data_IF_070566283250
#
_entry.id   IF_070566283250
#
_cell.length_a   1.000
_cell.length_b   1.000
_cell.length_c   1.000
_cell.angle_alpha   90.00
_cell.angle_beta   90.00
_cell.angle_gamma   90.00
#
_symmetry.space_group_name_H-M   'P 1'
#
loop_
_entity.id
_entity.type
_entity.pdbx_description
1 polymer ?
#
# COMPACT_ATOMS: atom_id res chain seq x y z
N UNK A 1 -9.74 -29.68 2.01
CA UNK A 1 -8.56 -29.62 1.25
C UNK A 1 -6.94 -28.98 2.56
N UNK A 2 -6.17 -29.76 2.73
CA UNK A 2 -5.28 -29.08 3.39
C UNK A 2 -4.84 -27.89 2.94
N UNK A 3 -4.79 -26.61 3.38
CA UNK A 3 -4.22 -25.48 2.89
C UNK A 3 -2.94 -25.29 2.26
N UNK A 4 -2.18 -24.57 1.78
CA UNK A 4 -1.07 -24.93 1.13
C UNK A 4 -0.08 -23.50 2.17
N UNK A 5 1.34 -23.96 2.28
CA UNK A 5 1.85 -22.78 3.69
C UNK A 5 2.28 -21.81 2.34
N UNK A 6 2.44 -20.69 2.84
CA UNK A 6 2.62 -19.50 2.13
C UNK A 6 3.79 -19.35 1.43
N UNK A 7 5.23 -20.20 1.81
CA UNK A 7 6.59 -20.66 1.07
C UNK A 7 5.94 -21.22 -0.41
N UNK A 8 5.30 -22.45 0.01
CA UNK A 8 5.16 -23.15 -1.75
C UNK A 8 3.89 -22.24 -2.23
N UNK A 9 3.21 -21.67 -1.74
CA UNK A 9 2.12 -20.51 -2.11
C UNK A 9 2.97 -20.00 -3.43
N UNK A 10 4.17 -19.54 -3.32
CA UNK A 10 4.45 -17.84 -3.79
C UNK A 10 4.91 -18.34 -5.24
N UNK A 11 5.59 -19.58 -5.53
CA UNK A 11 6.14 -20.36 -6.69
C UNK A 11 4.84 -20.59 -7.67
N UNK A 12 3.52 -21.00 -6.97
CA UNK A 12 3.13 -21.12 -8.01
C UNK A 12 1.98 -20.01 -8.29
N UNK A 13 1.75 -18.66 -7.51
CA UNK A 13 1.33 -17.42 -7.87
C UNK A 13 2.18 -16.82 -8.83
N UNK A 14 3.41 -17.01 -8.68
CA UNK A 14 4.15 -16.74 -10.01
C UNK A 14 4.34 -17.00 -11.33
N UNK A 15 3.72 -18.11 -11.46
CA UNK A 15 3.91 -18.68 -12.48
C UNK A 15 2.70 -18.13 -13.03
N UNK A 16 1.56 -18.38 -12.59
CA UNK A 16 0.38 -17.80 -12.97
C UNK A 16 0.25 -16.53 -13.16
N UNK A 17 0.92 -15.56 -12.34
CA UNK A 17 1.21 -14.45 -12.08
C UNK A 17 1.93 -13.73 -13.71
N UNK A 18 2.83 -14.65 -13.99
CA UNK A 18 3.66 -14.18 -15.69
C UNK A 18 2.93 -14.35 -16.55
N UNK A 19 1.60 -15.05 -16.66
CA UNK A 19 1.50 -15.10 -18.22
C UNK A 19 0.47 -14.19 -18.06
N UNK A 20 0.53 -12.93 -17.20
CA UNK A 20 -0.77 -12.05 -17.44
C UNK A 20 0.36 -10.43 -16.80
N UNK A 21 1.22 -10.57 -16.22
CA UNK A 21 2.24 -9.63 -15.44
C UNK A 21 3.01 -8.63 -16.60
N UNK A 22 3.21 -7.30 -16.28
CA UNK A 22 4.15 -6.46 -16.69
C UNK A 22 5.38 -6.25 -16.04
N UNK A 23 6.56 -6.17 -17.02
CA UNK A 23 7.83 -6.32 -16.50
C UNK A 23 7.91 -5.24 -15.97
N UNK A 24 8.85 -4.62 -14.71
CA UNK A 24 9.41 -4.08 -14.72
C UNK A 24 11.08 -3.36 -14.88
N UNK A 25 11.36 -2.07 -15.33
CA UNK A 25 12.11 -1.35 -16.02
C UNK A 25 13.32 -1.87 -15.13
N UNK A 26 13.41 -2.01 -13.85
CA UNK A 26 14.49 -1.91 -13.30
C UNK A 26 14.74 -3.83 -12.46
N UNK A 27 13.61 -4.60 -12.32
CA UNK A 27 13.31 -5.55 -11.87
C UNK A 27 13.07 -6.51 -12.77
N UNK A 28 12.89 -6.33 -14.11
CA UNK A 28 12.04 -7.43 -14.98
C UNK A 28 11.29 -8.01 -14.80
N UNK A 29 11.15 -9.50 -14.32
CA UNK A 29 10.57 -10.50 -14.26
C UNK A 29 10.72 -11.41 -12.12
N UNK A 30 11.75 -10.12 -11.49
CA UNK A 30 12.13 -10.43 -10.33
C UNK A 30 10.94 -10.24 -9.07
N UNK A 31 9.89 -11.14 -9.40
CA UNK A 31 8.38 -10.29 -8.28
C UNK A 31 8.90 -10.48 -7.13
N UNK A 32 9.59 -10.90 -6.47
CA UNK A 32 10.11 -10.41 -5.25
C UNK A 32 10.70 -9.33 -4.85
N UNK A 33 10.86 -8.58 -5.85
CA UNK A 33 11.84 -6.94 -5.64
C UNK A 33 10.52 -6.18 -5.79
N UNK A 34 9.63 -6.27 -6.42
CA UNK A 34 8.46 -5.28 -6.63
C UNK A 34 7.25 -6.12 -6.74
N UNK A 35 5.97 -4.86 -6.90
CA UNK A 35 4.49 -5.89 -6.82
C UNK A 35 4.39 -5.39 -8.34
N UNK A 36 4.45 -6.31 -9.02
CA UNK A 36 4.09 -5.92 -10.73
C UNK A 36 2.80 -5.54 -11.26
N UNK A 37 3.04 -4.94 -11.85
CA UNK A 37 1.41 -4.26 -12.73
C UNK A 37 1.43 -5.52 -13.76
N UNK A 38 -0.10 -5.57 -13.81
CA UNK A 38 -0.56 -6.63 -15.16
C UNK A 38 -1.62 -6.34 -15.38
N UNK A 39 -2.11 -7.28 -16.56
CA UNK A 39 -3.35 -7.09 -17.85
C UNK A 39 -4.38 -6.99 -17.00
N UNK A 40 -4.97 -5.93 -16.85
CA UNK A 40 -6.85 -5.50 -16.09
C UNK A 40 -6.87 -4.63 -14.96
N UNK A 41 -5.02 -4.50 -14.42
CA UNK A 41 -5.08 -3.37 -13.57
C UNK A 41 -5.52 -2.59 -12.91
N UNK A 42 -5.55 -1.06 -14.17
CA UNK A 42 -6.45 -0.55 -14.62
C UNK A 42 -8.79 -0.70 -14.49
N UNK A 43 -8.50 -2.42 -14.69
CA UNK A 43 -10.44 -2.27 -14.51
C UNK A 43 -10.63 -2.37 -13.04
N UNK A 44 -9.29 -3.26 -12.50
CA UNK A 44 -8.70 -3.49 -10.69
C UNK A 44 -9.56 -2.11 -9.99
N UNK A 45 -8.82 -0.71 -10.63
CA UNK A 45 -8.60 0.33 -9.89
C UNK A 45 -10.10 1.31 -10.58
N UNK A 46 -10.57 0.74 -11.56
CA UNK A 46 -12.10 1.41 -11.85
C UNK A 46 -13.05 0.92 -11.06
N UNK A 47 -13.31 -0.52 -10.86
CA UNK A 47 -14.19 -0.93 -10.05
C UNK A 47 -13.87 -0.51 -8.39
N UNK A 48 -12.67 -0.35 -8.07
CA UNK A 48 -12.41 0.37 -6.53
C UNK A 48 -12.74 2.07 -6.81
N UNK A 49 -12.39 2.96 -7.35
CA UNK A 49 -13.25 3.89 -7.99
C UNK A 49 -14.87 3.86 -7.92
N UNK A 50 -15.92 3.06 -8.05
CA UNK A 50 -17.29 2.56 -8.21
C UNK A 50 -17.89 2.14 -6.39
N UNK A 51 -16.83 1.90 -5.52
CA UNK A 51 -17.57 1.53 -4.38
C UNK A 51 -17.73 3.04 -3.74
N UNK A 52 -18.16 2.91 -2.90
CA UNK A 52 -18.67 3.84 -1.67
C UNK A 52 -17.34 4.04 -0.53
N UNK A 53 -16.51 3.41 -0.87
CA UNK A 53 -15.44 3.49 0.12
C UNK A 53 -14.41 4.79 -0.64
N UNK A 54 -14.34 4.67 -1.86
CA UNK A 54 -13.72 5.07 -2.39
C UNK A 54 -14.63 6.66 -2.96
N UNK A 55 -15.60 6.31 -3.14
CA UNK A 55 -16.51 7.77 -3.82
C UNK A 55 -16.59 9.08 -2.22
N UNK A 56 -17.03 8.59 -1.13
CA UNK A 56 -16.80 9.08 0.50
C UNK A 56 -15.33 9.78 0.52
N UNK A 57 -14.40 8.61 0.21
CA UNK A 57 -12.94 9.06 0.50
C UNK A 57 -12.76 10.72 -0.48
N UNK A 58 -12.07 11.21 0.88
CA UNK A 58 -11.21 12.60 0.72
C UNK A 58 -9.71 12.83 0.61
N UNK A 59 -8.91 12.02 1.22
CA UNK A 59 -7.61 11.57 1.57
C UNK A 59 -7.50 10.33 0.93
N UNK A 60 -6.35 10.00 0.40
CA UNK A 60 -5.94 8.64 0.10
C UNK A 60 -4.84 8.07 0.31
N UNK A 61 -3.98 7.03 0.57
CA UNK A 61 -3.07 6.60 0.96
C UNK A 61 -3.39 5.46 -0.26
N UNK A 62 -1.95 5.42 -1.07
CA UNK A 62 -1.74 4.88 -2.43
C UNK A 62 -0.81 4.06 -2.49
N UNK A 63 -0.28 3.09 -1.88
CA UNK A 63 1.39 2.68 -2.43
C UNK A 63 2.03 2.55 -3.29
N UNK A 64 3.43 3.14 -3.76
CA UNK A 64 4.11 2.85 -4.79
C UNK A 64 4.20 1.99 -5.62
N UNK A 65 3.30 0.62 -5.28
CA UNK A 65 3.13 -0.52 -6.35
C UNK A 65 2.58 -0.17 -7.77
N UNK A 66 3.43 -0.59 -8.58
CA UNK A 66 3.33 -0.92 -10.15
C UNK A 66 2.04 -1.22 -10.69
N UNK A 67 1.11 -2.16 -10.10
CA UNK A 67 -0.31 -2.27 -10.27
C UNK A 67 -0.95 -0.96 -9.78
N UNK A 68 -0.64 -0.26 -9.10
CA UNK A 68 -1.56 1.32 -8.48
C UNK A 68 -1.08 2.42 -9.25
N UNK A 69 -0.55 2.42 -10.52
CA UNK A 69 -0.22 3.87 -11.41
C UNK A 69 -1.54 3.98 -11.52
N UNK A 70 -2.61 3.23 -12.01
CA UNK A 70 -3.88 3.43 -12.93
C UNK A 70 -4.50 4.23 -11.80
N UNK A 71 -4.31 3.69 -10.44
CA UNK A 71 -5.93 3.74 -9.56
C UNK A 71 -5.10 5.35 -8.64
N UNK A 72 -3.83 5.94 -8.77
CA UNK A 72 -3.08 7.04 -8.06
C UNK A 72 -3.27 7.59 -9.70
N UNK A 73 -3.15 7.99 -10.52
CA UNK A 73 -4.03 8.30 -12.10
C UNK A 73 -5.18 9.21 -11.34
N UNK A 74 -6.33 7.95 -11.31
CA UNK A 74 -7.89 8.44 -11.09
C UNK A 74 -8.09 9.33 -9.83
N UNK A 75 -7.23 9.07 -8.89
CA UNK A 75 -7.17 9.41 -7.77
C UNK A 75 -6.49 11.09 -7.82
N UNK A 76 -5.83 11.52 -8.84
CA UNK A 76 -5.91 12.84 -8.83
C UNK A 76 -6.34 13.39 -9.85
N UNK A 77 -6.79 13.03 -10.90
CA UNK A 77 -7.76 13.22 -11.75
C UNK A 77 -9.29 13.36 -11.03
N UNK A 78 -9.63 12.97 -10.30
CA UNK A 78 -10.75 12.70 -9.62
C UNK A 78 -10.44 14.19 -8.18
N UNK A 79 -9.31 14.79 -8.01
CA UNK A 79 -9.19 16.05 -7.29
C UNK A 79 -9.06 15.22 -5.99
N UNK A 80 -9.35 14.41 -5.51
CA UNK A 80 -8.68 13.92 -4.17
C UNK A 80 -7.42 14.07 -3.73
N UNK A 81 -7.15 14.30 -2.43
CA UNK A 81 -5.71 14.02 -1.61
C UNK A 81 -5.24 13.29 -1.58
N UNK A 82 -3.90 12.85 -2.22
CA UNK A 82 -3.09 11.68 -2.49
C UNK A 82 -1.87 11.90 -1.31
N UNK A 83 -1.88 10.64 -0.73
CA UNK A 83 -0.69 10.24 0.14
C UNK A 83 0.02 9.22 -0.21
N UNK A 84 1.61 9.53 -0.32
CA UNK A 84 2.16 8.03 -0.68
C UNK A 84 3.82 8.33 0.05
N UNK A 85 4.12 7.01 -0.23
CA UNK A 85 5.49 6.61 0.75
C UNK A 85 6.56 6.75 -0.85
N UNK A 86 7.85 6.71 -1.07
CA UNK A 86 8.79 6.29 -2.03
C UNK A 86 9.14 4.86 -1.51
N UNK A 87 9.06 4.36 -2.59
CA UNK A 87 10.20 2.74 -2.61
C UNK A 87 10.79 3.02 -1.65
N UNK A 88 11.22 1.66 -1.23
CA UNK A 88 11.64 1.47 0.33
C UNK A 88 11.61 2.72 1.36
N UNK A 89 10.70 3.53 1.34
CA UNK A 89 10.61 4.61 2.74
C UNK A 89 11.56 6.00 2.59
N UNK A 90 12.40 5.23 1.96
CA UNK A 90 14.16 6.41 2.30
C UNK A 90 14.36 7.70 1.75
N UNK A 91 12.94 8.02 1.96
CA UNK A 91 12.52 10.04 1.39
C UNK A 91 11.40 10.14 2.13
N UNK A 92 10.29 9.19 2.76
CA UNK A 92 9.36 9.74 3.65
C UNK A 92 8.20 9.76 2.50
N UNK A 93 7.14 10.60 3.18
CA UNK A 93 5.46 10.50 2.91
C UNK A 93 6.08 11.92 1.84
N UNK A 94 4.95 11.74 0.74
CA UNK A 94 4.68 12.50 -0.44
C UNK A 94 3.22 12.83 -0.45
N UNK A 95 2.98 14.13 -0.67
CA UNK A 95 1.37 14.99 -0.74
C UNK A 95 1.00 15.13 -1.95
N UNK A 96 0.24 14.60 -2.64
CA UNK A 96 -0.78 15.53 -3.60
C UNK A 96 -1.93 16.06 -3.34
N UNK A 97 -1.91 17.54 -3.16
CA UNK A 97 -3.49 18.33 -3.49
C UNK A 97 -4.18 18.50 -4.35
N UNK A 98 -5.44 18.34 -4.11
CA UNK A 98 -6.24 18.63 -5.25
C UNK A 98 -5.78 19.67 -6.63
N UNK A 99 -5.52 20.58 -6.50
CA UNK A 99 -5.04 21.74 -7.41
C UNK A 99 -3.41 21.51 -7.39
N UNK A 100 -2.54 20.52 -7.18
CA UNK A 100 -1.41 20.29 -7.53
C UNK A 100 -0.94 20.10 -8.90
N UNK A 101 -1.52 19.23 -9.45
CA UNK A 101 -1.90 18.80 -10.74
C UNK A 101 -2.24 19.35 -12.00
N UNK A 102 -1.76 19.70 -12.76
CA UNK A 102 -1.98 20.61 -13.88
C UNK A 102 -3.14 19.75 -14.70
N UNK A 103 -4.13 20.14 -15.42
CA UNK A 103 -4.78 19.19 -16.52
C UNK A 103 -4.19 18.64 -17.33
N UNK A 104 -4.22 17.17 -18.04
CA UNK A 104 -3.51 16.38 -18.61
C UNK A 104 -2.18 15.86 -18.22
N UNK A 105 -1.44 16.28 -17.18
CA UNK A 105 -0.24 15.88 -16.07
C UNK A 105 -0.57 14.49 -15.44
N UNK A 106 -1.69 14.04 -15.34
CA UNK A 106 -2.01 13.01 -14.33
C UNK A 106 -1.46 11.97 -14.12
N UNK A 107 -1.67 11.15 -15.58
CA UNK A 107 -0.35 10.39 -15.88
C UNK A 107 0.68 10.04 -15.25
N UNK A 108 1.44 11.32 -16.01
CA UNK A 108 3.07 11.49 -15.29
C UNK A 108 3.00 11.83 -13.99
N UNK A 109 2.17 12.48 -13.27
CA UNK A 109 2.21 12.50 -12.07
C UNK A 109 1.80 11.59 -11.14
N UNK A 110 1.59 9.98 -11.58
CA UNK A 110 0.75 9.38 -10.75
C UNK A 110 1.91 8.01 -11.06
N UNK A 111 3.42 8.24 -11.77
CA UNK A 111 4.60 7.99 -11.64
C UNK A 111 5.22 7.80 -10.76
N UNK A 112 6.27 7.09 -10.16
CA UNK A 112 7.37 7.58 -8.96
C UNK A 112 8.38 8.50 -9.60
N UNK A 113 8.38 8.65 -11.00
CA UNK A 113 9.15 9.68 -11.63
C UNK A 113 8.41 10.90 -11.20
N UNK A 114 7.35 10.93 -11.50
CA UNK A 114 6.49 12.34 -11.39
C UNK A 114 6.47 12.98 -9.60
N UNK A 115 7.24 12.16 -8.96
CA UNK A 115 7.18 12.42 -7.37
C UNK A 115 8.52 14.18 -7.51
N UNK A 116 9.25 14.36 -8.10
CA UNK A 116 10.20 15.09 -7.87
C UNK A 116 9.60 16.11 -8.64
N UNK A 117 8.65 16.43 -9.19
CA UNK A 117 7.54 17.14 -9.98
C UNK A 117 6.37 17.63 -9.55
N UNK A 118 5.60 17.25 -9.16
CA UNK A 118 4.09 17.30 -8.83
C UNK A 118 4.09 16.70 -7.21
N UNK A 119 4.64 16.13 -6.57
CA UNK A 119 4.21 15.89 -5.08
C UNK A 119 5.50 16.34 -4.14
N UNK A 120 4.95 17.06 -2.86
CA UNK A 120 5.23 17.45 -2.00
C UNK A 120 5.72 16.56 -0.68
N UNK A 121 6.94 16.78 -0.55
CA UNK A 121 7.48 15.84 0.76
C UNK A 121 6.88 16.13 1.62
N UNK A 122 6.70 15.44 3.00
CA UNK A 122 6.25 15.40 4.26
C UNK A 122 6.85 15.08 5.15
N UNK A 123 7.17 15.70 6.65
CA UNK A 123 7.46 14.64 7.50
C UNK A 123 6.18 14.19 8.25
N UNK A 124 6.15 13.23 9.15
CA UNK A 124 4.99 12.67 9.85
C UNK A 124 4.48 13.98 10.50
N UNK A 125 4.67 14.84 11.21
CA UNK A 125 4.36 16.21 11.38
C UNK A 125 3.41 17.16 10.48
N UNK A 126 4.43 17.30 9.49
CA UNK A 126 2.93 17.74 8.57
C UNK A 126 2.21 17.71 8.11
N UNK A 127 2.47 16.32 7.37
CA UNK A 127 1.49 15.12 7.01
C UNK A 127 0.00 15.25 8.28
N UNK A 128 0.41 14.78 9.19
CA UNK A 128 -0.90 15.07 10.08
C UNK A 128 -1.45 16.28 10.36
N UNK A 129 -0.67 17.23 10.11
CA UNK A 129 -1.22 18.87 10.12
C UNK A 129 -2.55 19.19 8.62
N UNK A 130 -1.67 18.42 7.60
CA UNK A 130 -2.13 18.71 6.05
C UNK A 130 -3.48 17.97 6.07
N UNK A 131 -3.56 16.97 7.03
CA UNK A 131 -4.71 15.48 6.08
C UNK A 131 -5.42 15.57 7.54
N UNK A 132 -5.23 15.39 8.41
CA UNK A 132 -5.72 15.26 9.98
C UNK A 132 -5.81 13.76 9.89
N UNK A 133 -6.71 13.03 8.58
CA UNK A 133 -6.89 11.62 8.89
C UNK A 133 -6.96 11.23 7.74
N UNK A 134 -6.39 9.69 7.21
CA UNK A 134 -6.55 8.97 6.21
C UNK A 134 -7.46 8.36 5.91
N UNK A 135 -8.74 8.78 4.90
CA UNK A 135 -10.01 8.32 4.79
C UNK A 135 -10.01 6.53 4.33
N UNK A 136 -8.54 5.69 3.56
CA UNK A 136 -8.16 4.63 3.12
C UNK A 136 -7.06 4.25 3.14
N UNK A 137 -6.75 3.44 2.83
CA UNK A 137 -4.74 3.23 2.52
C UNK A 137 -5.24 1.46 1.54
N UNK A 138 -4.18 1.99 0.28
CA UNK A 138 -4.51 0.61 -0.82
C UNK A 138 -3.56 0.33 -1.02
N UNK A 139 -2.84 -0.74 -1.23
CA UNK A 139 -1.85 -1.40 -1.27
C UNK A 139 -1.60 -2.66 -2.13
N UNK A 140 -0.74 -2.31 -3.05
CA UNK A 140 -0.27 -4.02 -4.24
C UNK A 140 0.00 -5.24 -3.00
N UNK A 141 -0.31 -5.86 -3.37
CA UNK A 141 0.16 -7.53 -2.99
C UNK A 141 1.01 -8.33 -3.72
N UNK A 142 2.07 -9.45 -3.66
CA UNK A 142 2.67 -10.73 -4.32
C UNK A 142 1.33 -11.20 -4.21
N UNK A 143 0.33 -11.99 -3.34
CA UNK A 143 -0.38 -12.41 -2.41
C UNK A 143 -1.58 -11.96 -1.70
N UNK A 144 -2.80 -12.67 -1.44
CA UNK A 144 -3.67 -12.10 -0.69
C UNK A 144 -4.60 -13.82 -0.31
N UNK A 145 -5.15 -13.48 1.07
CA UNK A 145 -6.12 -14.43 1.63
C UNK A 145 -7.52 -14.09 1.46
N UNK A 146 -8.48 -14.29 1.13
CA UNK A 146 -9.54 -14.41 1.61
C UNK A 146 -9.91 -13.89 3.21
N UNK A 147 -9.22 -14.48 4.21
CA UNK A 147 -9.47 -14.06 5.70
C UNK A 147 -8.65 -12.78 5.67
N UNK A 148 -8.03 -11.78 4.82
CA UNK A 148 -7.71 -10.51 5.22
C UNK A 148 -6.04 -10.64 5.82
N UNK A 149 -5.23 -11.26 5.10
CA UNK A 149 -3.49 -11.31 4.99
C UNK A 149 -3.36 -10.85 4.20
N UNK A 150 -2.22 -10.28 3.84
CA UNK A 150 -1.50 -9.81 2.55
C UNK A 150 -0.35 -10.09 2.76
N UNK A 151 0.41 -11.03 1.37
CA UNK A 151 1.77 -11.65 1.17
C UNK A 151 2.16 -10.13 0.91
N UNK A 152 3.05 -9.42 1.17
CA UNK A 152 4.26 -8.87 0.63
C UNK A 152 5.68 -9.04 0.24
N UNK A 153 6.60 -8.29 -0.06
CA UNK A 153 7.77 -8.85 -0.40
C UNK A 153 8.72 -9.42 0.78
N UNK A 154 8.15 -8.75 1.66
CA UNK A 154 8.82 -9.75 2.87
C UNK A 154 9.68 -8.53 3.78
N UNK A 155 9.70 -7.09 3.45
CA UNK A 155 10.40 -6.03 3.80
C UNK A 155 9.40 -5.58 4.81
N UNK A 156 7.86 -5.79 5.13
CA UNK A 156 7.14 -5.30 5.92
C UNK A 156 7.32 -3.93 5.56
N UNK A 157 7.33 -2.88 4.08
CA UNK A 157 7.26 -1.32 4.58
C UNK A 157 5.65 -0.86 4.54
N UNK A 158 4.81 -1.98 4.02
CA UNK A 158 3.62 -1.31 4.63
C UNK A 158 2.99 -1.46 5.69
N UNK A 159 3.38 -2.56 6.34
CA UNK A 159 2.75 -2.32 7.60
C UNK A 159 4.13 -1.77 8.33
N UNK A 160 4.82 -1.28 8.41
CA UNK A 160 5.89 0.13 8.96
C UNK A 160 5.11 1.39 8.45
N UNK A 161 4.46 1.64 7.35
CA UNK A 161 3.38 2.78 6.92
C UNK A 161 2.29 2.80 8.19
N UNK A 162 1.68 1.31 8.03
CA UNK A 162 0.53 1.67 8.97
C UNK A 162 0.94 1.86 10.19
N UNK A 163 1.91 1.35 11.07
CA UNK A 163 2.74 1.61 12.33
C UNK A 163 2.90 3.14 12.75
N UNK A 164 3.61 3.72 11.40
CA UNK A 164 3.99 5.31 11.86
C UNK A 164 2.57 6.17 11.91
N UNK A 165 1.64 5.50 10.83
CA UNK A 165 0.34 6.38 10.88
C UNK A 165 -0.57 6.05 11.76
N UNK A 166 -0.24 5.04 12.45
CA UNK A 166 -1.38 4.84 13.73
C UNK A 166 -1.21 5.17 14.49
N UNK A 167 0.99 5.70 14.90
CA UNK A 167 1.57 6.13 15.72
C UNK A 167 0.87 7.47 16.06
N UNK A 168 0.79 8.38 14.83
CA UNK A 168 0.75 9.38 14.61
C UNK A 168 -0.85 9.88 15.25
N UNK A 169 -1.74 9.07 14.92
CA UNK A 169 -3.13 9.32 14.80
C UNK A 169 -3.71 9.60 13.70
N UNK A 170 -2.76 9.48 12.87
CA UNK A 170 -3.84 9.33 11.02
C UNK A 170 -4.84 8.98 10.53
N UNK A 171 -4.22 7.30 11.17
CA UNK A 171 -5.17 6.15 10.41
C UNK A 171 -5.52 5.93 11.80
N UNK A 172 -6.91 4.85 12.33
CA UNK A 172 -7.18 3.87 13.09
C UNK A 172 -7.89 2.72 12.95
N UNK A 173 -8.13 1.85 13.99
CA UNK A 173 -8.50 0.49 13.22
C UNK A 173 -9.56 0.66 12.73
N UNK A 174 -10.54 1.37 12.55
CA UNK A 174 -11.81 1.84 11.83
C UNK A 174 -11.12 2.28 10.20
N UNK A 175 -10.24 2.05 10.04
CA UNK A 175 -9.65 3.18 8.59
C UNK A 175 -9.58 1.81 7.80
N UNK A 176 -10.29 1.81 6.64
CA UNK A 176 -10.28 0.63 5.70
C UNK A 176 -8.96 0.58 4.97
N UNK A 177 -8.52 -0.48 4.77
CA UNK A 177 -7.49 -1.41 4.13
C UNK A 177 -7.86 -2.11 2.88
N UNK A 178 -7.44 -1.41 1.76
CA UNK A 178 -7.46 -2.64 0.37
C UNK A 178 -6.01 -2.55 0.09
N UNK A 179 -6.48 -4.29 -0.14
CA UNK A 179 -5.34 -4.86 -1.12
C UNK A 179 -5.94 -4.74 -2.49
N UNK A 180 -4.62 -4.56 -3.67
CA UNK A 180 -4.97 -4.58 -5.19
C UNK A 180 -4.39 -5.85 -5.44
N UNK A 181 -4.96 -7.06 -6.36
CA UNK A 181 -4.15 -7.58 -7.17
C UNK A 181 -4.67 -8.22 -7.87
N UNK A 182 -4.23 -9.36 -8.85
CA UNK A 182 -5.07 -10.52 -9.93
C UNK A 182 -5.64 -11.12 -9.39
N UNK A 183 -6.95 -11.97 -9.82
CA UNK A 183 -7.45 -13.14 -9.46
C UNK A 183 -6.65 -13.97 -9.35
N UNK A 184 -5.28 -14.40 -9.99
CA UNK A 184 -4.52 -15.30 -9.14
C UNK A 184 -3.95 -15.32 -8.33
N UNK A 185 -3.70 -14.48 -7.94
CA UNK A 185 -2.98 -13.85 -6.26
C UNK A 185 -3.81 -14.40 -5.25
N UNK A 186 -5.12 -14.32 -5.55
CA UNK A 186 -5.90 -15.14 -4.16
C UNK A 186 -5.68 -16.25 -4.54
N UNK A 187 -5.47 -16.81 -3.07
CA UNK A 187 -5.48 -18.34 -2.45
C UNK A 187 -5.76 -18.00 -1.24
N UNK A 188 -6.62 -19.20 -0.77
CA UNK A 188 -6.60 -19.34 0.80
C UNK A 188 -5.42 -20.43 1.15
N UNK A 189 -4.28 -19.91 1.34
CA UNK A 189 -3.30 -20.65 2.29
C UNK A 189 -3.21 -20.39 4.01
N UNK A 190 -2.66 -21.19 4.84
CA UNK A 190 -2.34 -21.22 6.24
C UNK A 190 -1.44 -20.35 6.07
N UNK A 191 -1.64 -18.88 6.86
CA UNK A 191 -0.64 -18.07 7.46
C UNK A 191 -0.39 -17.32 8.55
N UNK A 192 0.60 -18.11 9.14
CA UNK A 192 1.62 -17.09 10.49
C UNK A 192 1.18 -15.45 10.63
N UNK A 193 0.09 -15.48 10.87
CA UNK A 193 0.24 -14.00 11.53
C UNK A 193 0.95 -13.70 12.27
N UNK A 194 1.98 -12.64 12.09
CA UNK A 194 2.46 -11.42 13.51
C UNK A 194 1.92 -10.25 13.83
N UNK A 195 1.95 -9.99 15.28
CA UNK A 195 1.44 -9.04 15.71
C UNK A 195 1.50 -7.52 15.25
N UNK A 196 2.07 -7.44 14.10
CA UNK A 196 2.51 -5.91 13.20
C UNK A 196 1.64 -6.19 12.24
N UNK A 197 1.23 -7.27 11.50
CA UNK A 197 0.85 -7.56 9.81
C UNK A 197 -0.44 -6.72 9.73
N UNK A 198 -0.40 -5.93 8.71
CA UNK A 198 -1.61 -5.15 9.04
C UNK A 198 -2.72 -5.91 7.80
N UNK A 199 -3.92 -6.01 8.81
CA UNK A 199 -5.14 -7.00 8.26
C UNK A 199 -5.81 -5.86 7.35
N UNK A 200 -6.19 -6.70 6.29
CA UNK A 200 -7.08 -6.05 4.95
C UNK A 200 -8.51 -6.00 5.01
N UNK A 201 -9.07 -5.30 4.98
CA UNK A 201 -10.75 -5.25 4.43
C UNK A 201 -11.46 -5.63 3.31
N UNK A 202 -10.96 -5.54 2.64
CA UNK A 202 -10.85 -5.30 1.10
C UNK A 202 -9.98 -5.92 0.54
N UNK A 203 -10.52 -6.78 -0.93
CA UNK A 203 -9.25 -7.17 -1.77
C UNK A 203 -10.31 -6.95 -3.52
N UNK A 204 -9.23 -6.12 -4.15
CA UNK A 204 -9.87 -5.60 -5.40
C UNK A 204 -8.94 -6.38 -6.67
N UNK A 205 -9.78 -6.68 -7.53
CA UNK A 205 -9.54 -7.99 -9.18
C UNK A 205 -9.91 -7.00 -10.24
N UNK A 206 -8.87 -7.41 -11.35
CA UNK A 206 -10.09 -7.00 -12.01
C UNK A 206 -11.58 -7.32 -12.82
N UNK A 207 -11.72 -8.71 -11.90
CA UNK A 207 -13.35 -8.99 -12.15
C UNK A 207 -14.51 -8.79 -10.91
N UNK A 208 -13.83 -8.69 -9.75
CA UNK A 208 -14.58 -8.63 -8.18
C UNK A 208 -13.63 -7.23 -7.36
N UNK A 209 -14.87 -6.95 -6.55
CA UNK A 209 -14.12 -6.73 -5.25
C UNK A 209 -14.88 -7.04 -3.89
N UNK A 210 -14.03 -7.77 -2.99
CA UNK A 210 -14.51 -8.84 -2.07
C UNK A 210 -14.00 -8.24 -0.63
N UNK A 211 -15.19 -8.00 0.08
CA UNK A 211 -14.44 -8.12 1.62
C UNK A 211 -14.55 -9.35 2.56
N UNK A 212 -13.05 -9.12 2.90
CA UNK A 212 -12.60 -10.12 3.57
C UNK A 212 -13.57 -10.55 4.80
N UNK A 213 -13.12 -11.74 4.96
CA UNK A 213 -13.56 -12.88 6.40
C UNK A 213 -13.56 -11.79 7.51
N UNK A 214 -12.26 -10.63 7.49
CA UNK A 214 -11.80 -10.04 8.68
C UNK A 214 -11.51 -11.40 10.08
N UNK A 215 -10.56 -12.38 9.72
CA UNK A 215 -10.73 -13.02 10.72
C UNK A 215 -8.91 -12.80 11.78
N UNK A 216 -8.59 -11.36 11.03
CA UNK A 216 -7.47 -10.76 11.72
C UNK A 216 -7.67 -9.43 12.25
N UNK A 217 -7.36 -8.96 13.37
CA UNK A 217 -7.46 -8.15 13.75
C UNK A 217 -6.07 -6.38 13.08
N UNK A 218 -6.58 -5.44 12.87
CA UNK A 218 -5.89 -4.52 12.54
C UNK A 218 -4.56 -4.34 13.65
N UNK A 219 -3.18 -3.76 13.82
CA UNK A 219 -2.28 -3.94 14.16
C UNK A 219 -2.62 -2.69 15.30
N UNK A 220 -2.48 -2.41 16.69
CA UNK A 220 -3.25 -1.05 17.43
C UNK A 220 -1.46 -0.41 18.27
N UNK A 221 -0.37 -1.60 18.19
CA UNK A 221 0.93 -1.09 19.36
C UNK A 221 1.71 -0.35 18.20
N UNK A 222 1.15 0.45 17.24
CA UNK A 222 2.19 1.26 16.54
C UNK A 222 3.34 0.82 16.03
N UNK A 223 4.83 1.45 15.99
CA UNK A 223 6.08 1.01 15.67
C UNK A 223 6.39 -0.06 16.96
N UNK A 224 6.89 -1.08 16.58
CA UNK A 224 7.39 -2.63 17.34
C UNK A 224 8.47 -1.74 17.57
N UNK A 225 9.82 -1.23 17.83
CA UNK A 225 10.67 -0.81 17.60
C UNK A 225 11.99 -1.98 17.92
N UNK A 226 11.62 -2.78 18.65
CA UNK A 226 12.32 -4.00 19.06
C UNK A 226 12.54 -5.14 18.40
N UNK A 227 11.71 -5.00 16.83
CA UNK A 227 11.25 -5.85 15.51
C UNK A 227 12.08 -5.23 14.84
N UNK A 228 12.43 -3.92 14.48
CA UNK A 228 12.96 -3.36 13.25
C UNK A 228 14.58 -3.83 13.15
N UNK A 229 14.66 -3.82 11.92
CA UNK A 229 15.80 -4.21 10.99
C UNK A 229 16.95 -3.68 12.00
N UNK A 230 17.96 -3.70 12.42
CA UNK A 230 18.97 -2.19 12.78
C UNK A 230 19.57 -1.14 11.95
N UNK A 231 19.07 -1.20 10.45
CA UNK A 231 19.43 -0.53 9.67
C UNK A 231 18.31 0.40 9.25
N UNK A 232 17.06 0.30 9.56
CA UNK A 232 15.70 0.85 9.08
C UNK A 232 15.21 2.10 9.69
N UNK A 233 15.88 2.30 11.07
CA UNK A 233 15.97 4.12 11.39
C UNK A 233 16.76 5.01 10.90
N UNK A 234 17.94 4.32 10.63
CA UNK A 234 18.61 5.09 9.96
C UNK A 234 18.70 5.70 8.45
N UNK A 235 17.65 4.87 7.35
CA UNK A 235 17.63 4.82 6.50
C UNK A 235 15.67 5.47 6.34
N UNK A 236 15.36 5.43 6.93
CA UNK A 236 13.57 5.50 6.55
C UNK A 236 13.38 6.80 7.79
N UNK A 237 13.29 7.83 6.90
CA UNK A 237 13.48 9.34 7.65
C UNK A 237 11.94 9.42 8.82
N UNK A 238 11.17 9.23 8.18
CA UNK A 238 9.56 8.83 9.23
C UNK A 238 10.21 8.46 10.50
N UNK A 239 10.74 7.63 10.56
CA UNK A 239 11.17 6.10 11.96
C UNK A 239 12.29 7.03 12.66
N UNK A 240 12.86 7.75 12.33
CA UNK A 240 14.00 8.64 12.79
C UNK A 240 12.89 10.26 13.80
N UNK A 241 12.23 10.33 12.98
CA UNK A 241 11.56 11.24 13.36
C UNK A 241 10.53 10.83 14.66
N UNK A 242 9.82 9.68 14.36
CA UNK A 242 9.27 8.76 15.29
C UNK A 242 9.85 9.15 16.82
N UNK A 243 11.02 8.14 16.37
CA UNK A 243 12.33 8.21 17.58
C UNK A 243 12.29 9.41 18.36
N UNK A 244 12.67 10.78 17.33
CA UNK A 244 13.17 11.38 18.41
C UNK A 244 11.97 11.84 19.34
N UNK A 245 10.92 12.11 18.83
CA UNK A 245 9.55 12.59 19.18
C UNK A 245 9.47 11.89 20.23
N UNK A 246 9.52 10.32 20.58
CA UNK A 246 9.26 9.54 22.10
C UNK A 246 10.73 9.52 22.99
N UNK A 247 11.58 9.39 22.45
CA UNK A 247 12.83 8.90 22.93
C UNK A 247 13.69 9.79 23.48
N UNK A 248 14.02 11.03 22.64
CA UNK A 248 15.02 12.00 22.85
C UNK A 248 14.79 13.19 23.29
N UNK A 249 13.37 13.29 24.18
CA UNK A 249 12.77 13.88 25.31
C UNK A 249 13.61 13.65 27.04
#
# INVERSE_FOLDING_TARGET
>A
MKKIDATEARPLIWEELRKVARPDSRFSWEFGEFITDYEGSGEGARRFCQTELYQNAKVIFVTPDNNLERLREQVIRDKKTLVMTNYGITRGFFLVTPDAVPEGKEELASLLDGVGRYWKHQTLKQLKASVGRIDVLVSGASAITPGGVRFGKGHGYFDLEWAMLYTMGIVDTETPVVAAGHDCQIMDADVAVREFDTAIDYIVTPTRVIKTRNEYPKPTKGVIWSLLEPEMRAQIPPLYELWCNIHCK
#
